data_IF_492475523910
#
_entry.id   IF_492475523910
#
_cell.length_a   1.000
_cell.length_b   1.000
_cell.length_c   1.000
_cell.angle_alpha   90.00
_cell.angle_beta   90.00
_cell.angle_gamma   90.00
#
_symmetry.space_group_name_H-M   'P 1'
#
loop_
_entity.id
_entity.type
_entity.pdbx_description
1 polymer ?
#
# COMPACT_ATOMS: atom_id res chain seq x y z
N UNK A 1 2.17 -2.35 5.25
CA UNK A 1 1.20 -2.71 4.13
C UNK A 1 -0.16 -2.22 4.33
N UNK A 2 -0.83 -1.76 3.39
CA UNK A 2 -1.76 -0.92 3.51
C UNK A 2 -2.97 -1.43 2.46
N UNK A 3 -4.65 -1.52 2.96
CA UNK A 3 -5.74 -1.88 2.28
C UNK A 3 -6.76 -0.78 2.06
N UNK A 4 -7.03 -1.09 0.24
CA UNK A 4 -8.34 0.28 0.29
C UNK A 4 -9.15 -0.69 -0.20
N UNK A 5 -10.06 -0.18 -0.14
CA UNK A 5 -11.75 -0.87 -1.53
C UNK A 5 -11.50 0.20 -2.61
N UNK A 6 -11.74 -0.02 -3.50
CA UNK A 6 -11.84 0.57 -4.70
C UNK A 6 -13.07 1.08 -4.53
N UNK A 7 -13.25 2.91 -4.58
CA UNK A 7 -14.24 3.60 -4.55
C UNK A 7 -14.39 3.85 -6.35
N UNK A 8 -15.58 2.57 -6.63
CA UNK A 8 -15.79 2.82 -8.29
C UNK A 8 -16.43 4.23 -9.35
N UNK A 9 -16.44 5.48 -8.04
CA UNK A 9 -17.04 6.69 -8.44
C UNK A 9 -15.88 7.50 -8.49
N UNK A 10 -14.78 7.29 -7.74
CA UNK A 10 -13.53 7.96 -8.16
C UNK A 10 -12.44 7.27 -8.66
N UNK A 11 -12.05 6.25 -9.02
CA UNK A 11 -10.68 5.07 -8.80
C UNK A 11 -11.35 4.50 -10.23
N UNK A 12 -10.59 4.75 -11.45
CA UNK A 12 -10.61 4.35 -12.90
C UNK A 12 -10.32 2.68 -12.55
N UNK A 13 -9.45 2.06 -11.69
CA UNK A 13 -8.88 0.86 -11.79
C UNK A 13 -8.57 0.07 -10.68
N UNK A 14 -8.50 -1.03 -10.28
CA UNK A 14 -7.69 -1.47 -8.54
C UNK A 14 -6.74 -1.21 -8.88
N UNK A 15 -5.25 -0.89 -10.02
CA UNK A 15 -4.14 -0.93 -9.71
C UNK A 15 -4.09 0.71 -9.02
N UNK A 16 -5.01 1.67 -9.64
CA UNK A 16 -4.28 2.79 -9.33
C UNK A 16 -5.34 3.22 -7.29
N UNK A 17 -6.14 2.41 -6.86
CA UNK A 17 -6.50 2.09 -5.38
C UNK A 17 -5.24 1.56 -4.96
N UNK A 18 -4.52 0.48 -5.27
CA UNK A 18 -3.64 -0.22 -4.97
C UNK A 18 -2.37 0.67 -4.92
N UNK A 19 -1.97 1.42 -5.84
CA UNK A 19 -1.13 2.78 -5.84
C UNK A 19 -1.06 3.54 -4.33
N UNK A 20 -2.34 3.80 -4.59
CA UNK A 20 -3.21 5.03 -3.33
C UNK A 20 -2.83 4.30 -2.15
N UNK A 21 -3.07 2.93 -1.72
CA UNK A 21 -2.88 2.12 -0.77
C UNK A 21 -1.12 2.53 -0.32
N UNK A 22 -0.33 2.30 -0.99
CA UNK A 22 1.09 2.27 -1.28
C UNK A 22 1.30 3.97 -0.92
N UNK A 23 1.14 4.94 -1.59
CA UNK A 23 0.85 5.98 -1.12
C UNK A 23 0.57 6.27 0.42
N UNK A 24 -0.40 5.90 0.97
CA UNK A 24 -0.46 6.13 2.27
C UNK A 24 0.39 5.54 2.95
N UNK A 25 1.09 4.16 2.99
CA UNK A 25 2.32 3.93 3.56
C UNK A 25 3.15 4.85 3.91
N UNK A 26 3.68 5.40 2.47
CA UNK A 26 4.44 6.41 2.60
C UNK A 26 4.65 7.81 3.41
N UNK A 27 3.42 8.19 3.36
CA UNK A 27 2.96 9.20 3.61
C UNK A 27 2.33 9.68 5.03
N UNK A 28 2.18 8.51 5.46
CA UNK A 28 2.37 7.92 7.11
C UNK A 28 3.59 7.59 7.53
N UNK A 29 4.52 7.29 6.80
CA UNK A 29 5.73 7.01 7.01
C UNK A 29 6.06 5.28 9.09
N UNK A 30 5.53 4.62 8.02
CA UNK A 30 5.75 3.37 8.91
C UNK A 30 6.94 2.58 8.93
N UNK A 31 7.49 3.10 7.56
CA UNK A 31 8.98 2.47 8.05
C UNK A 31 9.66 3.21 9.22
N UNK A 32 9.63 4.58 9.60
CA UNK A 32 10.37 4.97 10.25
C UNK A 32 10.37 4.25 11.67
N UNK A 33 9.15 3.60 12.46
CA UNK A 33 9.09 2.73 13.12
C UNK A 33 10.19 1.45 13.58
N UNK A 34 10.28 0.90 11.80
CA UNK A 34 10.96 -0.31 11.60
C UNK A 34 12.37 0.05 11.79
N UNK A 35 12.94 1.47 11.19
CA UNK A 35 14.38 1.82 11.31
C UNK A 35 14.71 2.41 12.78
N UNK A 36 13.81 3.02 13.92
CA UNK A 36 13.81 3.21 14.69
C UNK A 36 14.50 2.31 15.44
N UNK A 37 13.97 0.38 15.21
CA UNK A 37 14.14 -0.35 15.58
C UNK A 37 15.12 -1.19 15.41
N UNK A 38 15.98 -0.90 14.28
CA UNK A 38 17.09 -1.27 13.97
C UNK A 38 16.45 -1.91 12.63
N UNK A 39 15.77 -2.03 12.03
CA UNK A 39 15.73 -2.89 10.92
C UNK A 39 15.88 -2.01 9.55
N UNK A 40 16.75 -2.72 9.13
CA UNK A 40 17.31 -1.88 7.59
C UNK A 40 16.23 -2.04 7.05
N UNK A 41 16.52 -0.69 5.75
CA UNK A 41 15.62 -0.20 5.31
C UNK A 41 14.88 -1.38 4.22
N UNK A 42 16.68 -1.87 3.60
CA UNK A 42 15.97 -3.00 2.48
C UNK A 42 15.41 -4.14 2.78
N UNK A 43 15.18 -4.56 4.41
CA UNK A 43 14.37 -5.53 4.74
C UNK A 43 12.68 -4.94 5.07
N UNK A 44 12.30 -3.83 4.69
CA UNK A 44 11.38 -3.79 4.83
C UNK A 44 10.41 -3.73 3.57
N UNK A 45 9.85 -4.30 3.65
CA UNK A 45 8.91 -4.58 2.18
C UNK A 45 7.36 -3.46 2.33
N UNK A 46 6.89 -3.35 1.49
CA UNK A 46 5.61 -1.79 1.65
C UNK A 46 5.03 -2.86 0.48
N UNK A 47 3.65 -2.97 0.60
CA UNK A 47 2.62 -3.39 0.06
C UNK A 47 1.03 -2.55 0.17
N UNK A 48 0.69 -2.16 -1.26
CA UNK A 48 -1.14 -1.88 -1.08
C UNK A 48 -1.71 -3.06 -1.91
N UNK A 49 -3.13 -3.13 -1.16
CA UNK A 49 -4.23 -4.23 -1.30
C UNK A 49 -4.92 -2.94 -1.97
N UNK A 50 -5.94 -3.79 -3.02
CA UNK A 50 -6.61 -2.98 -3.40
C UNK A 50 -8.00 -4.30 -3.73
N UNK A 51 -9.27 -3.96 -3.28
CA UNK A 51 -10.02 -5.10 -3.15
C UNK A 51 -11.21 -4.19 -4.07
N UNK A 52 -11.92 -5.38 -5.04
CA UNK A 52 -13.18 -5.10 -5.67
C UNK A 52 -14.20 -6.43 -5.44
N UNK A 53 -15.04 -6.59 -4.18
CA UNK A 53 -15.58 -6.89 -3.95
C UNK A 53 -14.65 -8.58 -4.03
N UNK A 54 -14.70 -9.94 -4.65
CA UNK A 54 -13.51 -10.81 -4.29
C UNK A 54 -12.58 -10.73 -5.01
N UNK A 55 -12.34 -9.72 -5.66
CA UNK A 55 -11.07 -8.91 -6.81
C UNK A 55 -10.12 -8.61 -6.02
N UNK A 56 -8.79 -9.10 -6.07
CA UNK A 56 -7.69 -8.08 -5.45
C UNK A 56 -6.40 -8.15 -6.04
N UNK A 57 -6.08 -6.45 -6.13
CA UNK A 57 -5.02 -6.29 -6.94
C UNK A 57 -4.26 -5.99 -5.82
N UNK A 58 -2.63 -6.50 -6.24
CA UNK A 58 -1.81 -6.07 -5.02
C UNK A 58 -0.45 -5.70 -5.70
N UNK A 59 0.32 -4.54 -5.19
CA UNK A 59 0.83 -3.49 -5.53
C UNK A 59 2.12 -3.98 -4.65
N UNK A 60 3.38 -4.03 -5.11
CA UNK A 60 4.53 -3.89 -4.18
C UNK A 60 5.19 -3.04 -4.47
N UNK A 61 5.40 -1.81 -2.77
CA UNK A 61 6.54 -0.83 -3.31
C UNK A 61 8.04 -0.80 -3.44
N UNK A 62 8.59 -0.13 -4.70
CA UNK A 62 10.13 -0.16 -4.80
C UNK A 62 10.82 0.18 -4.03
#
# INVERSE_FOLDING_TARGET
>A
MEFKVQDTTDEKNLSETAQAALQQIEERKYETVLTSKGIPSDKIRKYGFAFCGKKVFIRAGK
#
